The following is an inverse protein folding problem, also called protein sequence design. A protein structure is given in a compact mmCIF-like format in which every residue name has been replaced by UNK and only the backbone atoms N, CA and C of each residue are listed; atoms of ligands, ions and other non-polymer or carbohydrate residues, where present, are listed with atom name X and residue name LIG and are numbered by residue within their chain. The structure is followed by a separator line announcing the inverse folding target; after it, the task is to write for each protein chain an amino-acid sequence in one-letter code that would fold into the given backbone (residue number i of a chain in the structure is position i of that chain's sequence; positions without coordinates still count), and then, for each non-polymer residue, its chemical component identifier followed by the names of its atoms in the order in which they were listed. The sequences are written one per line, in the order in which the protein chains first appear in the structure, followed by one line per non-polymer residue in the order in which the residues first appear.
data_IF_626998573611
#
_entry.id   IF_626998573611
#
_cell.length_a   1.000
_cell.length_b   1.000
_cell.length_c   1.000
_cell.angle_alpha   90.00
_cell.angle_beta   90.00
_cell.angle_gamma   90.00
#
_symmetry.space_group_name_H-M   'P 1'
#
loop_
_entity.id
_entity.type
_entity.pdbx_description
1 polymer ?
#
# COMPACT_ATOMS: atom_id res chain seq x y z
N UNK A 1 19.37 5.86 -40.09
CA UNK A 1 18.98 5.60 -38.51
C UNK A 1 18.48 4.41 -38.47
N UNK A 2 19.41 3.18 -37.75
CA UNK A 2 18.75 1.85 -37.68
C UNK A 2 17.85 1.88 -36.45
N UNK A 3 16.90 1.99 -36.31
CA UNK A 3 15.92 1.70 -34.99
C UNK A 3 15.87 0.32 -34.98
N UNK A 4 16.70 0.14 -34.00
CA UNK A 4 16.60 -1.16 -33.00
C UNK A 4 15.07 -1.51 -32.93
N UNK A 5 14.47 -2.33 -33.25
CA UNK A 5 13.11 -3.20 -32.75
C UNK A 5 13.37 -4.05 -31.63
N UNK A 6 12.76 -3.58 -30.55
CA UNK A 6 13.12 -4.30 -29.19
C UNK A 6 12.61 -5.45 -29.04
N UNK A 7 12.60 -6.50 -28.36
CA UNK A 7 12.14 -7.97 -28.93
C UNK A 7 10.68 -7.89 -27.80
N UNK A 8 9.53 -8.68 -27.78
CA UNK A 8 8.78 -8.60 -27.40
C UNK A 8 8.77 -8.88 -25.89
N UNK A 9 9.92 -10.22 -25.80
CA UNK A 9 10.27 -9.81 -24.20
C UNK A 9 11.17 -8.67 -23.70
N UNK A 10 11.61 -7.74 -24.22
CA UNK A 10 12.75 -6.84 -23.61
C UNK A 10 10.97 -6.03 -23.43
N UNK A 11 10.11 -5.81 -24.29
CA UNK A 11 9.29 -4.96 -23.89
C UNK A 11 7.61 -5.32 -22.64
N UNK A 12 7.94 -6.67 -22.87
CA UNK A 12 6.88 -6.95 -21.45
C UNK A 12 7.36 -6.98 -20.27
N UNK A 13 9.48 -7.04 -20.18
CA UNK A 13 10.17 -6.83 -18.83
C UNK A 13 9.93 -5.40 -18.96
N UNK A 14 10.00 -4.40 -19.22
CA UNK A 14 10.11 -3.02 -19.30
C UNK A 14 8.67 -2.58 -18.98
N UNK A 15 7.53 -3.14 -19.54
CA UNK A 15 6.38 -2.81 -18.80
C UNK A 15 6.34 -2.82 -17.73
N UNK A 16 6.29 -4.12 -17.15
CA UNK A 16 6.46 -4.46 -15.61
C UNK A 16 7.40 -4.05 -14.69
N UNK A 17 8.16 -3.98 -14.74
CA UNK A 17 9.30 -2.85 -14.30
C UNK A 17 8.61 -1.34 -14.01
N UNK A 18 8.41 -0.91 -15.24
CA UNK A 18 7.59 0.62 -15.14
C UNK A 18 6.06 0.04 -14.54
N UNK A 19 5.13 -0.71 -14.25
CA UNK A 19 4.27 -0.72 -13.81
C UNK A 19 4.57 -1.21 -12.15
N UNK A 20 5.29 -1.82 -12.20
CA UNK A 20 5.86 -2.24 -9.99
C UNK A 20 6.61 -0.67 -9.84
N UNK A 21 7.09 -0.23 -10.90
CA UNK A 21 7.53 1.24 -10.08
C UNK A 21 6.47 2.22 -10.09
N UNK A 22 5.93 2.56 -10.65
CA UNK A 22 4.34 3.27 -10.76
C UNK A 22 3.78 2.61 -9.35
N UNK A 23 3.39 0.98 -9.29
CA UNK A 23 2.47 0.67 -8.14
C UNK A 23 3.69 1.18 -6.42
N UNK A 24 5.01 0.96 -6.44
CA UNK A 24 5.52 1.51 -5.14
C UNK A 24 5.38 2.62 -5.06
N UNK A 25 5.53 3.75 -5.90
CA UNK A 25 5.42 5.51 -5.78
C UNK A 25 3.45 5.89 -5.47
N UNK A 26 2.72 5.13 -5.85
CA UNK A 26 1.17 4.83 -6.30
C UNK A 26 1.25 4.74 -4.34
N UNK A 27 1.50 3.69 -3.91
CA UNK A 27 1.48 2.99 -2.58
C UNK A 27 2.43 4.20 -1.57
N UNK A 28 3.08 4.54 -1.54
CA UNK A 28 3.74 5.58 -0.99
C UNK A 28 2.98 6.95 -0.76
N UNK A 29 2.75 7.26 -1.85
CA UNK A 29 1.13 8.34 -1.86
C UNK A 29 0.14 8.08 -0.58
N UNK A 30 -0.34 7.04 -0.90
CA UNK A 30 -1.57 6.51 0.21
C UNK A 30 -1.09 6.74 1.42
N UNK A 31 0.16 5.60 1.55
CA UNK A 31 0.64 5.64 3.16
C UNK A 31 1.06 7.37 3.85
N UNK A 32 1.51 7.74 2.64
CA UNK A 32 1.57 9.44 3.32
C UNK A 32 0.25 10.13 3.38
N UNK A 33 -0.40 10.03 2.61
CA UNK A 33 -1.74 10.38 2.85
C UNK A 33 -2.81 10.33 4.06
N UNK A 34 -2.56 8.90 3.89
CA UNK A 34 -3.28 8.48 4.81
C UNK A 34 -2.74 8.53 6.71
N UNK A 35 -1.32 8.87 6.32
CA UNK A 35 -0.40 9.19 7.88
C UNK A 35 -1.11 10.29 8.02
N UNK A 36 -1.04 11.81 7.13
CA UNK A 36 -1.60 13.19 7.55
C UNK A 36 -3.23 13.40 7.89
N UNK A 37 -3.72 12.49 7.56
CA UNK A 37 -5.40 12.08 7.59
C UNK A 37 -5.13 11.67 9.30
N UNK A 38 -4.79 10.43 9.62
CA UNK A 38 -4.77 9.80 11.22
C UNK A 38 -4.04 11.03 11.89
N UNK A 39 -2.95 11.46 11.23
CA UNK A 39 -2.71 12.26 11.90
C UNK A 39 -3.19 13.76 12.71
N UNK A 40 -4.12 14.07 11.98
CA UNK A 40 -5.28 15.18 11.88
C UNK A 40 -6.15 14.67 12.91
N UNK A 41 -6.40 13.26 12.53
CA UNK A 41 -7.44 13.01 13.16
C UNK A 41 -7.10 12.71 15.04
N UNK A 42 -5.84 12.27 15.27
CA UNK A 42 -5.32 11.79 16.48
C UNK A 42 -4.80 13.63 17.49
N UNK A 43 -4.62 14.14 16.88
CA UNK A 43 -4.55 15.86 17.52
C UNK A 43 -5.87 16.14 18.36
N UNK A 44 -6.52 15.47 17.84
CA UNK A 44 -8.22 16.23 18.77
C UNK A 44 -8.29 14.67 19.74
N UNK A 45 -7.40 14.13 19.95
CA UNK A 45 -7.27 13.27 20.74
C UNK A 45 -6.79 13.52 22.34
N UNK A 46 -7.03 13.27 23.58
CA UNK A 46 -5.80 13.43 24.79
C UNK A 46 -4.46 13.03 24.34
N UNK A 47 -3.55 13.88 25.07
CA UNK A 47 -1.92 13.14 25.01
C UNK A 47 -1.58 11.83 25.12
N UNK A 48 -2.65 10.89 26.01
CA UNK A 48 -2.18 9.86 26.66
C UNK A 48 -2.88 8.43 25.26
N UNK A 49 -3.94 9.09 24.47
CA UNK A 49 -4.21 8.99 23.59
C UNK A 49 -3.24 8.51 22.52
N UNK A 50 -3.15 10.22 21.95
CA UNK A 50 -1.54 9.93 20.97
C UNK A 50 -1.18 9.07 21.09
N UNK A 51 -0.48 9.32 21.76
CA UNK A 51 0.75 8.21 22.65
C UNK A 51 0.86 7.18 22.24
N UNK A 52 -0.66 6.55 22.79
CA UNK A 52 -1.44 4.69 22.16
C UNK A 52 -0.91 4.55 21.08
N UNK A 53 -1.11 5.37 20.06
CA UNK A 53 -1.48 5.35 18.72
C UNK A 53 -0.34 5.16 18.37
N UNK A 54 0.94 5.65 19.12
CA UNK A 54 2.29 5.52 18.48
C UNK A 54 2.32 6.34 16.52
N UNK A 55 2.05 6.88 16.42
CA UNK A 55 2.11 7.27 14.97
C UNK A 55 3.18 7.94 14.78
N UNK A 56 4.20 7.40 14.33
CA UNK A 56 5.41 7.60 13.59
C UNK A 56 5.60 7.49 11.91
N UNK A 57 6.11 8.24 11.29
CA UNK A 57 5.88 7.71 9.89
C UNK A 57 6.95 6.84 9.38
N UNK A 58 7.97 6.55 10.20
CA UNK A 58 8.71 5.68 9.87
C UNK A 58 8.36 4.10 10.13
N UNK A 59 7.52 4.45 10.62
CA UNK A 59 6.74 2.99 11.31
C UNK A 59 5.59 2.43 10.92
N UNK A 60 4.43 3.78 10.59
CA UNK A 60 3.61 3.45 10.39
C UNK A 60 3.20 2.08 9.65
N UNK A 61 2.13 1.79 10.01
CA UNK A 61 1.37 0.54 9.36
C UNK A 61 2.49 -0.86 8.74
N UNK A 62 3.90 -0.23 9.39
CA UNK A 62 5.14 -1.26 8.82
C UNK A 62 5.16 -2.49 9.99
N UNK A 63 4.04 -2.60 11.25
CA UNK A 63 4.34 -3.97 12.02
C UNK A 63 4.36 -5.21 11.20
N UNK A 64 4.56 -6.09 12.17
CA UNK A 64 4.49 -7.74 11.70
C UNK A 64 2.95 -7.94 11.76
N UNK A 65 2.53 -8.82 10.43
CA UNK A 65 1.18 -9.66 10.45
C UNK A 65 0.16 -9.58 11.71
N UNK A 66 1.62 -10.36 13.17
CA UNK A 66 0.61 -10.65 13.89
C UNK A 66 0.07 -9.70 14.89
N UNK A 67 0.83 -8.37 14.59
CA UNK A 67 0.39 -6.98 15.51
C UNK A 67 -0.99 -6.00 14.54
N UNK A 68 -0.60 -6.17 13.43
CA UNK A 68 -1.87 -6.06 12.29
C UNK A 68 -3.17 -5.69 12.65
N UNK A 69 -3.58 -6.57 13.20
CA UNK A 69 -4.86 -6.64 13.20
C UNK A 69 -5.84 -6.04 14.89
N UNK A 70 -4.44 -5.92 15.65
CA UNK A 70 -4.85 -4.53 16.68
C UNK A 70 -4.41 -3.53 16.69
N UNK A 71 -3.70 -2.88 15.85
CA UNK A 71 -3.46 -1.83 15.38
C UNK A 71 -4.84 -0.99 14.85
N UNK A 72 -5.29 -1.80 13.62
CA UNK A 72 -6.59 -1.51 12.96
C UNK A 72 -7.58 -1.22 13.54
N UNK A 73 -7.64 -2.53 14.62
CA UNK A 73 -8.97 -2.34 15.87
C UNK A 73 -8.87 -1.64 16.83
N UNK A 74 -7.83 -0.99 17.21
CA UNK A 74 -7.50 0.36 18.13
C UNK A 74 -7.93 1.66 17.03
N UNK A 75 -7.40 2.19 15.79
CA UNK A 75 -8.17 2.63 15.04
C UNK A 75 -9.43 2.73 14.72
N UNK A 76 -9.86 1.88 14.39
CA UNK A 76 -11.48 1.64 14.30
C UNK A 76 -12.27 1.76 15.35
N UNK A 77 -11.58 1.71 16.58
CA UNK A 77 -12.43 1.91 18.40
C UNK A 77 -12.00 3.12 17.99
N UNK A 78 -10.86 3.97 17.55
CA UNK A 78 -10.76 5.23 18.36
C UNK A 78 -11.25 6.27 17.20
N UNK A 79 -11.20 6.00 15.95
CA UNK A 79 -11.78 7.10 14.91
C UNK A 79 -13.47 6.73 14.65
N UNK A 80 -13.25 5.47 14.58
CA UNK A 80 -15.15 5.15 14.15
C UNK A 80 -15.30 5.38 12.95
N UNK A 81 -16.68 6.23 12.43
CA UNK A 81 -16.65 6.84 11.26
C UNK A 81 -15.62 8.11 10.36
N UNK A 82 -14.74 8.22 11.42
CA UNK A 82 -13.92 9.40 10.77
C UNK A 82 -12.48 8.95 10.21
N UNK A 83 -12.37 7.64 10.54
CA UNK A 83 -11.60 6.75 9.73
C UNK A 83 -11.64 6.83 8.61
N UNK A 84 -10.58 7.57 7.65
CA UNK A 84 -11.05 7.44 6.21
C UNK A 84 -11.03 6.12 5.36
N UNK A 85 -10.80 4.79 5.87
CA UNK A 85 -10.72 4.03 5.26
C UNK A 85 -11.02 2.62 6.00
N UNK A 86 -11.97 2.12 5.86
CA UNK A 86 -12.54 0.95 6.28
C UNK A 86 -11.37 -0.42 7.15
N UNK A 87 -11.17 -0.65 8.12
CA UNK A 87 -10.73 -1.85 8.80
C UNK A 87 -10.26 -2.70 7.53
N UNK A 88 -10.62 -3.03 6.90
CA UNK A 88 -10.74 -4.31 5.70
C UNK A 88 -9.87 -3.58 4.60
N UNK A 89 -10.33 -2.01 4.57
CA UNK A 89 -9.30 -1.56 2.86
C UNK A 89 -7.74 -1.36 3.17
N UNK A 90 -7.89 -1.12 5.09
CA UNK A 90 -6.55 -0.95 4.96
C UNK A 90 -5.98 -2.28 5.06
N UNK A 91 -6.19 -3.05 5.73
CA UNK A 91 -5.96 -4.01 5.80
C UNK A 91 -5.57 -4.74 4.01
N UNK A 92 -6.36 -4.65 3.45
CA UNK A 92 -5.95 -4.73 2.06
C UNK A 92 -4.64 -4.10 1.31
N UNK A 93 -5.02 -2.78 1.70
CA UNK A 93 -4.16 -1.94 1.19
C UNK A 93 -2.42 -2.15 1.99
N UNK A 94 -2.48 -2.70 2.92
CA UNK A 94 -0.99 -3.04 3.77
C UNK A 94 -0.33 -4.65 3.37
N UNK A 95 -1.61 -5.28 2.96
CA UNK A 95 -1.07 -6.50 2.34
C UNK A 95 -0.43 -6.23 0.58
N UNK A 96 -1.21 -5.53 0.11
CA UNK A 96 -0.49 -5.35 -1.52
C UNK A 96 0.15 -4.40 -1.67
N UNK A 97 0.18 -3.32 -0.63
CA UNK A 97 1.77 -2.67 -0.44
C UNK A 97 2.97 -3.29 -0.19
N UNK A 98 2.76 -4.49 0.82
CA UNK A 98 3.90 -5.21 1.62
C UNK A 98 4.01 -6.41 0.16
N UNK A 99 3.30 -6.93 -0.79
CA UNK A 99 3.72 -7.24 -1.52
C UNK A 99 4.65 -7.00 -2.62
N UNK A 100 4.49 -5.51 -3.42
CA UNK A 100 4.69 -5.22 -3.68
C UNK A 100 6.24 -4.41 -3.61
N UNK A 101 6.47 -3.97 -2.24
CA UNK A 101 7.64 -3.63 -1.63
C UNK A 101 8.35 -4.89 -1.11
N UNK A 102 8.45 -5.50 -0.69
CA UNK A 102 8.77 -6.84 -0.42
C UNK A 102 8.96 -7.83 -0.49
N UNK A 103 7.77 -8.56 -1.50
CA UNK A 103 7.87 -10.55 -1.72
C UNK A 103 7.12 -9.75 -3.57
N UNK A 104 7.32 -8.74 -4.29
CA UNK A 104 6.82 -9.22 -5.65
C UNK A 104 7.85 -10.16 -6.20
N UNK A 105 8.97 -9.92 -6.52
CA UNK A 105 9.61 -10.90 -6.81
C UNK A 105 10.04 -12.21 -6.56
N UNK A 106 9.67 -12.49 -5.44
CA UNK A 106 9.88 -13.85 -4.59
C UNK A 106 7.99 -14.42 -5.54
N UNK A 107 7.17 -13.76 -5.67
CA UNK A 107 5.52 -14.35 -6.21
C UNK A 107 5.74 -14.44 -7.73
N UNK A 108 6.60 -13.60 -8.29
CA UNK A 108 6.56 -13.68 -9.92
C UNK A 108 7.71 -14.30 -10.46
N UNK A 109 9.02 -13.64 -10.32
CA UNK A 109 10.29 -14.56 -11.08
C UNK A 109 11.06 -15.42 -10.31
N UNK A 110 11.38 -15.76 -8.87
CA UNK A 110 12.09 -16.51 -7.79
C UNK A 110 11.03 -17.92 -7.88
N UNK A 111 12.01 -19.07 -8.38
CA UNK A 111 11.84 -20.34 -7.98
C UNK A 111 11.77 -20.89 -6.77
N UNK A 112 10.80 -20.70 -5.79
CA UNK A 112 11.08 -20.57 -4.54
C UNK A 112 10.19 -22.52 -4.13
N UNK A 113 10.15 -23.37 -4.07
CA UNK A 113 9.66 -24.57 -3.96
C UNK A 113 8.51 -24.36 -2.82
N UNK A 114 7.27 -24.48 -3.29
CA UNK A 114 6.12 -24.36 -2.39
C UNK A 114 5.77 -22.88 -2.09
N UNK A 115 6.33 -22.05 -2.96
CA UNK A 115 5.78 -20.56 -2.90
C UNK A 115 4.94 -20.05 -3.73
N UNK A 116 4.03 -19.43 -2.71
CA UNK A 116 2.78 -18.87 -3.81
C UNK A 116 3.10 -18.17 -4.85
N UNK A 117 2.85 -18.20 -6.28
CA UNK A 117 3.09 -17.57 -7.41
C UNK A 117 1.59 -16.90 -7.52
N UNK A 118 2.16 -15.22 -7.85
CA UNK A 118 1.20 -14.78 -9.21
C UNK A 118 0.82 -15.13 -10.54
N UNK A 119 -0.01 -15.40 -10.76
CA UNK A 119 -0.71 -16.06 -12.29
C UNK A 119 -0.18 -15.13 -13.28
N UNK A 120 -0.72 -13.41 -13.18
CA UNK A 120 -0.74 -12.87 -13.58
C UNK A 120 -0.12 -11.72 -12.83
N UNK A 121 1.41 -11.06 -13.14
CA UNK A 121 2.06 -9.94 -12.37
C UNK A 121 1.53 -8.37 -13.12
N UNK A 122 1.52 -8.86 -14.54
CA UNK A 122 0.82 -7.32 -15.23
C UNK A 122 -0.67 -6.95 -14.43
N UNK A 123 -1.30 -7.79 -14.75
CA UNK A 123 -2.91 -7.67 -14.02
C UNK A 123 -2.92 -6.88 -12.94
N UNK A 124 -2.24 -7.47 -11.95
CA UNK A 124 -2.13 -7.49 -10.59
C UNK A 124 -1.89 -5.89 -10.12
N UNK A 125 -0.83 -5.91 -10.96
CA UNK A 125 0.03 -4.17 -10.62
C UNK A 125 -0.77 -3.20 -11.39
N UNK A 126 -1.78 -3.17 -12.21
CA UNK A 126 -3.01 -2.52 -12.74
C UNK A 126 -3.96 -2.40 -11.75
N UNK A 127 -4.60 -3.72 -11.38
CA UNK A 127 -5.50 -3.18 -10.51
C UNK A 127 -4.76 -2.50 -9.00
N UNK A 128 -3.76 -3.29 -8.52
CA UNK A 128 -3.26 -2.47 -7.10
C UNK A 128 -2.78 -0.83 -7.48
N UNK A 129 -2.69 -0.57 -8.82
CA UNK A 129 -2.56 0.79 -9.10
C UNK A 129 -3.87 1.62 -8.78
N UNK A 130 -4.95 0.98 -9.42
CA UNK A 130 -6.50 1.33 -9.83
C UNK A 130 -6.62 1.44 -8.30
N UNK A 131 -6.80 0.59 -7.27
CA UNK A 131 -6.64 0.49 -5.71
C UNK A 131 -6.25 2.22 -5.38
N UNK A 132 -4.82 2.04 -5.33
CA UNK A 132 -4.06 3.12 -4.83
C UNK A 132 -4.80 4.46 -5.36
N UNK A 133 -5.33 4.85 -6.83
CA UNK A 133 -5.92 5.87 -7.64
C UNK A 133 -7.20 5.87 -6.30
N UNK A 134 -7.83 4.67 -6.06
CA UNK A 134 -9.19 5.10 -5.33
C UNK A 134 -9.34 5.62 -4.23
N UNK A 135 -8.05 4.95 -3.62
CA UNK A 135 -7.76 5.44 -2.00
C UNK A 135 -7.29 6.99 -1.98
N UNK A 136 -6.58 7.01 -2.94
CA UNK A 136 -6.19 8.40 -3.13
C UNK A 136 -7.24 9.74 -3.07
N UNK A 137 -8.18 9.34 -3.54
CA UNK A 137 -9.60 10.44 -4.34
C UNK A 137 -9.87 10.25 -2.79
N UNK A 138 -9.74 9.18 -1.31
CA UNK A 138 -10.95 9.19 -0.65
C UNK A 138 -9.92 9.81 -0.07
N UNK A 139 -9.09 10.04 0.24
CA UNK A 139 -8.06 10.70 1.08
C UNK A 139 -8.20 12.26 0.87
N UNK A 140 -7.61 12.61 -0.48
CA UNK A 140 -7.79 14.02 -0.61
C UNK A 140 -8.71 14.77 -0.19
N UNK A 141 -10.35 14.23 -0.72
CA UNK A 141 -11.58 14.95 0.10
C UNK A 141 -11.64 15.11 1.57
N UNK A 142 -11.02 14.24 2.42
CA UNK A 142 -10.60 14.55 3.56
C UNK A 142 -9.71 15.21 3.77
N UNK A 143 -8.82 15.93 3.36
CA UNK A 143 -7.62 16.31 3.51
C UNK A 143 -7.87 18.38 3.48
N UNK A 144 -8.82 18.19 2.48
CA UNK A 144 -9.41 19.59 2.00
C UNK A 144 -10.54 19.96 3.66
#
# INVERSE_FOLDING_TARGET
MTTATVSATEQQISNEHALLGASLLAAQKVELALFNVISKLAKTLSKDAQKELGLDLDTFLREKASHQEATLSLYEKTFGEQLPLKKNELSDFIYHRNVVTRSFWRVTGADVKGGEKLANPELYLKEFLAKCEYWQVILDNQSN
#
